data_IF_214041151151
#
_entry.id   IF_214041151151
#
_cell.length_a   1.000
_cell.length_b   1.000
_cell.length_c   1.000
_cell.angle_alpha   90.00
_cell.angle_beta   90.00
_cell.angle_gamma   90.00
#
_symmetry.space_group_name_H-M   'P 1'
#
loop_
_entity.id
_entity.type
_entity.pdbx_description
1 polymer ?
#
# COMPACT_ATOMS: atom_id res chain seq x y z
N UNK A 1 -10.24 1.07 -47.19
CA UNK A 1 -10.94 0.83 -46.26
C UNK A 1 -10.79 -0.20 -45.62
N UNK A 2 -10.36 -0.39 -44.39
CA UNK A 2 -9.89 -1.63 -44.22
C UNK A 2 -10.66 -2.71 -44.15
N UNK A 3 -10.02 -3.64 -44.31
CA UNK A 3 -11.10 -4.80 -44.85
C UNK A 3 -11.91 -5.98 -43.18
N UNK A 4 -13.42 -6.00 -43.61
CA UNK A 4 -14.08 -6.87 -42.72
C UNK A 4 -13.16 -8.09 -41.83
N UNK A 5 -12.24 -8.65 -42.67
CA UNK A 5 -11.13 -9.45 -42.56
C UNK A 5 -10.22 -9.25 -41.69
N UNK A 6 -9.74 -8.04 -41.82
CA UNK A 6 -8.08 -7.16 -40.99
C UNK A 6 -9.36 -6.57 -39.34
N UNK A 7 -10.22 -6.37 -39.54
CA UNK A 7 -10.90 -5.68 -38.20
C UNK A 7 -10.99 -6.93 -37.47
N UNK A 8 -11.85 -7.95 -37.56
CA UNK A 8 -12.23 -9.54 -37.07
C UNK A 8 -10.71 -9.97 -36.32
N UNK A 9 -9.89 -10.04 -37.10
CA UNK A 9 -8.44 -10.59 -36.77
C UNK A 9 -7.95 -10.00 -35.47
N UNK A 10 -8.02 -8.38 -35.58
CA UNK A 10 -7.82 -7.11 -34.48
C UNK A 10 -8.58 -7.59 -33.51
N UNK A 11 -9.97 -7.68 -33.45
CA UNK A 11 -10.52 -7.77 -32.64
C UNK A 11 -10.60 -9.16 -31.98
N UNK A 12 -10.25 -9.96 -32.68
CA UNK A 12 -10.50 -12.26 -32.30
C UNK A 12 -8.74 -11.58 -31.21
N UNK A 13 -7.81 -10.76 -31.70
CA UNK A 13 -6.25 -11.13 -31.03
C UNK A 13 -6.77 -10.00 -29.70
N UNK A 14 -7.26 -9.01 -29.75
CA UNK A 14 -7.97 -8.07 -28.49
C UNK A 14 -8.05 -8.76 -27.67
N UNK A 15 -9.30 -9.47 -27.99
CA UNK A 15 -10.03 -10.78 -26.54
C UNK A 15 -9.00 -11.48 -26.33
N UNK A 16 -8.30 -12.46 -26.94
CA UNK A 16 -7.14 -13.27 -26.01
C UNK A 16 -6.54 -12.58 -25.41
N UNK A 17 -5.69 -11.27 -25.86
CA UNK A 17 -4.52 -10.75 -25.21
C UNK A 17 -5.55 -10.36 -23.69
N UNK A 18 -6.86 -9.67 -23.85
CA UNK A 18 -7.76 -9.55 -22.77
C UNK A 18 -7.31 -10.38 -21.71
N UNK A 19 -7.89 -11.78 -22.08
CA UNK A 19 -7.79 -13.04 -21.27
C UNK A 19 -6.73 -13.60 -21.02
N UNK A 20 -5.90 -13.43 -21.62
CA UNK A 20 -4.39 -13.40 -21.12
C UNK A 20 -3.88 -12.82 -20.06
N UNK A 21 -4.02 -11.29 -20.17
CA UNK A 21 -3.97 -10.08 -19.29
C UNK A 21 -4.53 -10.32 -17.99
N UNK A 22 -5.95 -10.68 -18.02
CA UNK A 22 -6.75 -11.22 -16.86
C UNK A 22 -6.19 -12.74 -16.35
N UNK A 23 -6.22 -13.46 -16.79
CA UNK A 23 -5.78 -14.75 -15.96
C UNK A 23 -3.87 -14.14 -15.52
N UNK A 24 -3.29 -13.73 -16.34
CA UNK A 24 -1.85 -13.59 -15.91
C UNK A 24 -1.95 -12.30 -14.28
N UNK A 25 -3.14 -11.62 -14.47
CA UNK A 25 -3.35 -10.77 -13.20
C UNK A 25 -3.66 -11.81 -11.68
N UNK A 26 -3.93 -13.04 -12.02
CA UNK A 26 -3.99 -13.88 -10.67
C UNK A 26 -3.24 -14.88 -10.93
N UNK A 27 -2.55 -15.38 -11.38
CA UNK A 27 -0.79 -16.18 -11.38
C UNK A 27 -0.14 -15.54 -10.84
N UNK A 28 0.32 -14.08 -11.38
CA UNK A 28 1.61 -13.32 -10.80
C UNK A 28 1.29 -12.84 -9.28
N UNK A 29 2.27 -13.23 -8.45
CA UNK A 29 2.05 -12.92 -7.30
C UNK A 29 2.55 -11.55 -7.12
N UNK A 30 2.30 -10.65 -7.72
CA UNK A 30 2.30 -8.93 -7.32
C UNK A 30 2.54 -8.40 -5.67
N UNK A 31 2.32 -9.38 -4.54
CA UNK A 31 2.68 -8.86 -3.19
C UNK A 31 2.77 -9.55 -2.68
N UNK A 32 3.68 -9.20 -1.19
CA UNK A 32 3.96 -10.30 -0.15
C UNK A 32 2.80 -10.84 -0.08
N UNK A 33 2.91 -11.70 1.39
CA UNK A 33 2.16 -12.29 2.30
C UNK A 33 0.87 -11.48 2.79
N UNK A 34 0.13 -11.46 2.71
CA UNK A 34 -0.89 -10.62 3.43
C UNK A 34 -1.02 -11.22 4.91
N UNK A 35 -0.80 -10.20 5.57
CA UNK A 35 -1.06 -10.62 7.07
C UNK A 35 -1.68 -9.32 7.82
N UNK A 36 -2.76 -8.94 7.22
CA UNK A 36 -4.12 -7.97 8.08
C UNK A 36 -5.13 -8.37 7.42
N UNK A 37 -5.91 -7.84 8.08
CA UNK A 37 -7.48 -7.72 7.36
C UNK A 37 -7.72 -6.91 6.21
N UNK A 38 -6.83 -5.66 6.45
CA UNK A 38 -6.85 -4.36 5.65
C UNK A 38 -5.92 -4.94 4.01
N UNK A 39 -5.02 -5.78 4.67
CA UNK A 39 -4.59 -6.29 3.33
C UNK A 39 -5.00 -7.08 2.63
N UNK A 40 -6.29 -8.09 2.93
CA UNK A 40 -7.00 -8.21 2.16
C UNK A 40 -8.09 -7.51 1.09
N UNK A 41 -8.83 -6.39 1.91
CA UNK A 41 -9.84 -5.59 1.45
C UNK A 41 -9.14 -4.71 0.12
N UNK A 42 -7.69 -4.70 0.39
CA UNK A 42 -6.80 -3.96 -0.39
C UNK A 42 -6.50 -4.44 -1.47
N UNK A 43 -5.78 -5.96 -1.34
CA UNK A 43 -5.59 -6.53 -2.59
C UNK A 43 -6.52 -6.77 -3.32
N UNK A 44 -8.12 -7.11 -2.95
CA UNK A 44 -9.54 -6.98 -3.53
C UNK A 44 -9.91 -6.13 -4.25
N UNK A 45 -9.33 -4.66 -3.97
CA UNK A 45 -9.57 -3.48 -4.83
C UNK A 45 -8.39 -3.78 -6.22
N UNK A 46 -7.23 -3.75 -5.58
CA UNK A 46 -6.46 -4.24 -6.52
C UNK A 46 -6.81 -4.66 -7.90
N UNK A 47 -7.32 -6.66 -7.45
CA UNK A 47 -7.66 -7.08 -8.58
C UNK A 47 -9.24 -6.52 -9.50
N UNK A 48 -9.96 -5.94 -8.53
CA UNK A 48 -11.39 -5.31 -9.47
C UNK A 48 -10.48 -3.95 -10.33
N UNK A 49 -9.26 -3.38 -9.68
CA UNK A 49 -8.99 -2.51 -10.81
C UNK A 49 -8.07 -2.48 -11.91
N UNK A 50 -7.24 -3.84 -11.45
CA UNK A 50 -6.25 -4.41 -12.75
C UNK A 50 -7.49 -4.90 -13.56
N UNK A 51 -8.70 -5.86 -13.10
CA UNK A 51 -9.49 -6.52 -14.01
C UNK A 51 -10.38 -5.15 -15.23
N UNK A 52 -10.79 -3.82 -14.66
CA UNK A 52 -11.53 -2.99 -15.61
C UNK A 52 -10.41 -2.63 -16.09
N UNK A 53 -9.04 -2.52 -15.81
CA UNK A 53 -8.18 -1.91 -16.58
C UNK A 53 -7.37 -2.51 -18.11
N UNK A 54 -7.40 -3.85 -17.84
CA UNK A 54 -7.18 -4.57 -18.94
C UNK A 54 -7.56 -4.82 -20.60
N UNK A 55 -8.78 -4.50 -20.32
CA UNK A 55 -9.74 -4.65 -21.98
C UNK A 55 -9.31 -3.42 -21.66
N UNK A 56 -9.49 -2.42 -20.96
CA UNK A 56 -9.40 -0.52 -21.34
C UNK A 56 -7.95 -0.28 -22.36
N UNK A 57 -7.04 -1.13 -21.50
CA UNK A 57 -5.60 -1.07 -22.28
C UNK A 57 -5.42 -1.69 -23.51
N UNK A 58 -6.00 -2.98 -23.72
CA UNK A 58 -5.67 -3.68 -24.52
C UNK A 58 -6.70 -3.13 -25.80
N UNK A 59 -7.83 -2.83 -25.47
CA UNK A 59 -8.89 -2.20 -26.54
C UNK A 59 -7.87 -1.12 -27.26
N UNK A 60 -7.51 0.11 -26.12
CA UNK A 60 -6.87 1.04 -26.75
C UNK A 60 -5.30 0.51 -27.50
N UNK A 61 -4.47 -0.11 -27.16
CA UNK A 61 -3.07 -0.57 -27.87
C UNK A 61 -4.03 -0.86 -28.86
N UNK A 62 -4.60 -2.31 -29.60
CA UNK A 62 -5.39 -2.75 -30.38
C UNK A 62 -5.66 -1.14 -31.53
N UNK A 63 -6.27 -0.81 -31.04
CA UNK A 63 -6.86 0.05 -31.87
C UNK A 63 -5.71 1.30 -32.26
N UNK A 64 -4.56 1.01 -31.39
CA UNK A 64 -3.81 2.26 -31.52
C UNK A 64 -2.57 1.37 -32.65
N UNK A 65 -2.31 0.38 -32.38
CA UNK A 65 -1.30 -0.68 -33.26
C UNK A 65 -2.27 -0.72 -34.59
N UNK A 66 -3.31 -1.02 -34.58
CA UNK A 66 -3.53 -1.44 -35.95
C UNK A 66 -3.96 -0.12 -36.91
N UNK A 67 -4.19 0.87 -36.35
CA UNK A 67 -3.92 2.35 -36.74
C UNK A 67 -2.54 2.69 -38.08
N UNK A 68 -1.62 3.10 -36.72
CA UNK A 68 -0.29 2.61 -37.17
C UNK A 68 -0.02 2.00 -38.48
N UNK A 69 -0.42 0.35 -38.49
CA UNK A 69 0.10 -0.38 -39.51
C UNK A 69 -0.92 -0.11 -40.31
N UNK A 70 -2.36 -0.05 -40.43
CA UNK A 70 -3.41 -0.16 -41.29
C UNK A 70 -3.09 1.39 -42.26
N UNK A 71 -3.00 2.39 -41.91
CA UNK A 71 -3.02 3.61 -42.04
C UNK A 71 -1.57 4.66 -42.12
N UNK A 72 -0.43 3.61 -42.50
CA UNK A 72 0.55 4.11 -42.68
C UNK A 72 0.96 4.95 -43.67
N UNK A 73 1.30 6.33 -43.57
CA UNK A 73 1.61 6.47 -45.48
C UNK A 73 2.68 5.86 -45.96
N UNK A 74 2.16 5.87 -47.40
CA UNK A 74 3.20 5.07 -48.18
C UNK A 74 3.37 6.08 -49.24
N UNK A 75 4.92 5.81 -49.85
CA UNK A 75 5.53 6.51 -50.53
C UNK A 75 4.86 6.60 -51.96
N UNK A 76 4.80 8.17 -52.34
CA UNK A 76 3.77 8.37 -53.03
C UNK A 76 2.19 8.84 -52.85
N UNK A 77 2.03 9.15 -51.37
CA UNK A 77 0.82 9.53 -50.88
C UNK A 77 1.10 10.88 -49.98
N UNK A 78 1.88 11.31 -50.20
CA UNK A 78 2.36 12.84 -49.09
C UNK A 78 1.57 14.08 -49.59
N UNK A 79 1.10 13.85 -50.54
CA UNK A 79 -0.26 14.75 -51.03
C UNK A 79 -1.25 14.76 -50.80
N UNK A 80 -1.69 13.36 -50.49
CA UNK A 80 -3.65 12.93 -50.31
C UNK A 80 -4.13 13.65 -49.26
N UNK A 81 -5.36 14.29 -49.06
CA UNK A 81 -5.68 14.84 -47.40
C UNK A 81 -6.40 13.63 -47.51
N UNK A 82 -7.03 13.42 -46.02
CA UNK A 82 -7.70 12.73 -45.27
C UNK A 82 -9.22 13.33 -45.67
N UNK A 83 -10.00 12.11 -45.86
CA UNK A 83 -11.53 12.78 -45.71
C UNK A 83 -11.88 13.68 -44.71
N UNK A 84 -12.78 14.54 -45.46
CA UNK A 84 -13.27 15.60 -43.95
C UNK A 84 -14.20 15.26 -43.41
N UNK A 85 -13.89 14.69 -42.33
CA UNK A 85 -14.90 14.04 -40.93
C UNK A 85 -14.40 15.17 -39.80
N UNK A 86 -15.38 15.65 -39.41
CA UNK A 86 -15.79 16.54 -38.19
C UNK A 86 -16.47 16.36 -37.12
N UNK A 87 -16.97 14.92 -36.83
CA UNK A 87 -17.16 14.50 -35.93
C UNK A 87 -18.67 13.60 -35.64
N UNK A 88 -18.47 13.17 -34.59
CA UNK A 88 -20.10 12.55 -34.34
C UNK A 88 -20.38 12.34 -33.26
N UNK A 89 -21.23 12.79 -32.74
CA UNK A 89 -21.86 13.23 -31.66
C UNK A 89 -22.65 11.92 -30.19
N UNK A 90 -23.00 11.17 -31.72
CA UNK A 90 -23.22 9.88 -30.72
C UNK A 90 -22.36 9.04 -30.26
N UNK A 91 -20.64 9.22 -31.15
CA UNK A 91 -19.85 8.60 -30.40
C UNK A 91 -19.21 9.04 -29.48
N UNK A 92 -18.99 10.49 -29.16
CA UNK A 92 -18.70 11.22 -28.16
C UNK A 92 -19.37 11.34 -26.89
N UNK A 93 -20.93 11.30 -26.78
CA UNK A 93 -21.02 11.04 -25.56
C UNK A 93 -21.18 9.43 -25.37
N UNK A 94 -20.91 8.41 -26.22
CA UNK A 94 -20.64 7.16 -25.81
C UNK A 94 -19.02 6.72 -24.90
N UNK A 95 -18.07 7.51 -25.63
CA UNK A 95 -17.00 7.28 -25.33
C UNK A 95 -16.49 8.45 -23.87
N UNK A 96 -17.40 9.45 -23.56
CA UNK A 96 -17.38 9.93 -22.33
C UNK A 96 -18.41 9.41 -21.67
N UNK A 97 -19.37 8.99 -21.87
CA UNK A 97 -20.54 7.94 -20.54
C UNK A 97 -19.93 6.95 -20.05
N UNK A 98 -19.15 6.10 -20.96
CA UNK A 98 -18.61 4.65 -20.39
C UNK A 98 -17.62 5.10 -19.41
N UNK A 99 -16.50 5.62 -19.71
CA UNK A 99 -15.26 5.65 -18.74
C UNK A 99 -15.98 6.49 -17.74
N UNK A 100 -16.98 7.36 -17.63
CA UNK A 100 -17.63 8.49 -16.38
C UNK A 100 -17.99 7.52 -15.36
N UNK A 101 -19.06 6.47 -16.27
CA UNK A 101 -20.11 5.91 -15.29
C UNK A 101 -18.88 4.34 -14.67
N UNK A 102 -18.20 3.64 -15.40
CA UNK A 102 -16.80 3.09 -14.34
C UNK A 102 -15.79 4.09 -13.44
N UNK A 103 -15.91 4.72 -13.32
CA UNK A 103 -14.67 5.69 -12.42
C UNK A 103 -15.84 6.04 -11.59
N UNK A 104 -17.26 6.30 -12.06
CA UNK A 104 -17.69 6.57 -10.23
C UNK A 104 -17.86 5.50 -9.94
N UNK A 105 -18.49 4.30 -10.62
CA UNK A 105 -18.28 2.54 -10.10
C UNK A 105 -17.41 2.44 -8.97
N UNK A 106 -16.29 2.57 -9.87
CA UNK A 106 -14.70 2.32 -9.04
C UNK A 106 -14.49 3.23 -8.26
N UNK A 107 -14.65 4.93 -7.68
CA UNK A 107 -14.53 5.51 -6.74
C UNK A 107 -15.52 5.00 -5.40
N UNK A 108 -16.66 4.72 -5.97
CA UNK A 108 -17.82 4.25 -4.71
C UNK A 108 -17.33 3.40 -4.04
N UNK A 109 -16.70 2.15 -4.93
CA UNK A 109 -15.92 0.79 -4.32
C UNK A 109 -15.07 0.99 -3.68
N UNK A 110 -13.71 1.88 -3.98
CA UNK A 110 -12.59 2.69 -3.12
C UNK A 110 -12.96 3.26 -1.88
N UNK A 111 -14.44 3.99 -1.95
CA UNK A 111 -14.86 4.58 -0.75
C UNK A 111 -15.30 3.09 0.07
N UNK A 112 -15.78 3.03 -0.29
CA UNK A 112 -16.21 1.07 1.08
C UNK A 112 -15.06 1.43 1.28
N UNK A 113 -14.44 0.29 0.15
CA UNK A 113 -12.83 -0.14 0.86
C UNK A 113 -12.43 0.83 2.34
N UNK A 114 -12.44 1.79 1.25
CA UNK A 114 -11.11 2.88 2.61
C UNK A 114 -12.37 3.38 4.03
N UNK A 115 -13.03 3.02 3.95
CA UNK A 115 -14.30 3.71 5.52
C UNK A 115 -14.13 2.34 6.20
N UNK A 116 -14.40 0.78 5.37
CA UNK A 116 -14.25 -0.26 6.14
C UNK A 116 -12.57 -0.62 6.71
N UNK A 117 -11.82 -0.76 5.86
CA UNK A 117 -10.41 -0.23 6.48
C UNK A 117 -10.30 0.66 7.56
N UNK A 118 -10.99 1.67 7.91
CA UNK A 118 -10.78 2.58 8.91
C UNK A 118 -11.57 2.88 9.82
N UNK A 119 -12.56 2.23 9.86
CA UNK A 119 -13.50 1.49 11.04
C UNK A 119 -12.67 1.35 11.94
N UNK A 120 -13.15 2.06 12.99
CA UNK A 120 -12.32 1.88 14.66
C UNK A 120 -13.16 0.69 16.04
N UNK A 121 -12.28 -0.29 15.93
CA UNK A 121 -13.29 -1.13 16.59
C UNK A 121 -13.01 -0.70 17.68
N UNK A 122 -14.30 -1.64 18.89
CA UNK A 122 -14.35 -1.60 19.83
C UNK A 122 -13.25 -1.32 20.96
N UNK A 123 -12.05 -2.46 20.79
CA UNK A 123 -11.08 -2.31 21.29
C UNK A 123 -9.88 -1.85 20.74
N UNK A 124 -9.00 -1.59 20.89
CA UNK A 124 -7.49 -1.50 20.00
C UNK A 124 -6.41 -0.92 20.70
N UNK A 125 -5.27 -1.23 19.99
CA UNK A 125 -3.98 -1.02 20.67
C UNK A 125 -3.50 -0.50 20.39
N UNK A 126 -3.01 1.52 21.10
CA UNK A 126 -2.29 2.61 20.25
C UNK A 126 -0.76 1.85 19.89
N UNK A 127 -0.07 2.03 19.47
CA UNK A 127 1.24 2.53 18.86
C UNK A 127 1.78 3.46 18.65
N UNK A 128 2.62 4.49 18.98
CA UNK A 128 3.42 5.05 18.58
C UNK A 128 4.16 5.15 18.07
N UNK A 129 5.02 5.48 16.37
CA UNK A 129 5.82 5.28 15.65
C UNK A 129 5.99 6.32 15.74
N UNK A 130 7.61 6.33 16.01
CA UNK A 130 8.51 7.55 15.64
C UNK A 130 9.52 7.28 14.67
N UNK A 131 9.56 8.20 13.29
CA UNK A 131 10.84 7.79 12.33
C UNK A 131 11.87 8.96 13.10
N UNK A 132 13.11 8.48 13.23
CA UNK A 132 14.36 9.37 13.12
C UNK A 132 15.42 9.12 11.88
N UNK A 133 16.20 9.83 11.23
CA UNK A 133 17.35 9.37 10.56
C UNK A 133 18.37 8.22 11.32
N UNK A 134 18.20 7.18 11.14
CA UNK A 134 17.73 6.53 10.14
C UNK A 134 17.15 5.40 11.04
N UNK A 135 16.41 5.23 11.93
CA UNK A 135 15.84 4.50 13.03
C UNK A 135 14.83 4.78 13.42
N UNK A 136 13.66 3.53 13.60
CA UNK A 136 12.17 3.35 13.81
C UNK A 136 12.50 3.29 15.24
N UNK A 137 11.34 3.65 15.91
CA UNK A 137 10.81 3.71 17.45
C UNK A 137 9.36 3.83 18.04
N UNK A 138 9.57 2.57 18.59
CA UNK A 138 7.88 2.36 18.87
C UNK A 138 7.90 2.54 20.27
N UNK A 139 6.76 3.11 20.72
CA UNK A 139 5.96 3.60 22.22
C UNK A 139 4.88 3.03 22.71
N UNK A 140 4.96 1.68 23.51
CA UNK A 140 3.78 1.68 24.27
C UNK A 140 3.51 2.07 24.94
N UNK A 141 1.85 2.67 25.08
CA UNK A 141 1.45 3.01 26.39
C UNK A 141 0.66 2.36 27.45
N UNK A 142 0.80 3.76 28.79
CA UNK A 142 0.39 2.61 30.16
C UNK A 142 -0.83 1.70 30.26
N UNK A 143 -1.35 1.86 29.88
CA UNK A 143 -2.69 1.73 29.25
C UNK A 143 -2.19 -0.51 29.06
N UNK A 144 -1.24 -0.46 28.01
CA UNK A 144 -0.83 -1.85 27.62
C UNK A 144 0.46 -2.41 28.81
N UNK A 145 0.90 -1.64 29.28
CA UNK A 145 2.61 -2.23 30.36
C UNK A 145 1.66 -2.00 31.39
N UNK A 146 0.72 -1.50 32.19
CA UNK A 146 0.08 -1.51 33.64
C UNK A 146 0.96 -0.89 33.90
N UNK A 147 2.28 -0.12 33.76
CA UNK A 147 3.19 1.22 34.06
C UNK A 147 3.73 2.25 33.55
N UNK A 148 4.98 2.28 33.35
CA UNK A 148 5.48 3.36 32.60
C UNK A 148 5.13 3.16 31.16
N UNK A 149 5.56 3.82 30.44
CA UNK A 149 5.41 4.21 28.62
C UNK A 149 6.49 3.25 28.23
N UNK A 150 6.58 2.03 27.45
CA UNK A 150 7.79 1.51 27.02
C UNK A 150 7.83 1.82 25.92
N UNK A 151 9.47 2.16 25.74
CA UNK A 151 9.98 2.83 24.58
C UNK A 151 10.71 1.85 24.00
N UNK A 152 10.46 0.92 22.61
CA UNK A 152 11.41 -0.18 22.07
C UNK A 152 12.03 0.42 20.78
N UNK A 153 12.33 -0.73 20.24
CA UNK A 153 13.44 -0.19 18.54
C UNK A 153 12.77 -2.30 18.24
N UNK A 154 12.43 -2.40 18.71
CA UNK A 154 11.28 -3.57 18.30
C UNK A 154 9.95 -3.43 18.13
N UNK A 155 9.18 -4.05 17.10
CA UNK A 155 7.63 -3.44 16.86
C UNK A 155 7.18 -4.93 17.10
N UNK A 156 6.08 -5.48 18.37
CA UNK A 156 5.21 -6.69 18.39
C UNK A 156 3.96 -6.11 18.50
N UNK A 157 2.95 -7.12 18.03
CA UNK A 157 1.88 -6.80 18.03
C UNK A 157 0.92 -8.36 18.39
N UNK A 158 -0.10 -8.20 18.99
CA UNK A 158 -1.08 -9.18 18.59
C UNK A 158 -1.90 -9.48 17.67
N UNK A 159 -1.71 -10.93 17.40
CA UNK A 159 -2.49 -11.59 16.52
C UNK A 159 -4.25 -11.33 16.40
N UNK A 160 -4.93 -10.70 15.60
CA UNK A 160 -6.72 -10.95 15.82
C UNK A 160 -6.78 -9.46 16.79
N UNK A 161 -6.16 -8.36 17.32
CA UNK A 161 -6.10 -7.45 18.08
C UNK A 161 -5.89 -6.16 16.86
N UNK A 162 -7.14 -5.22 16.57
CA UNK A 162 -6.41 -4.24 15.72
C UNK A 162 -5.33 -3.38 17.06
N UNK A 163 -4.83 -2.43 16.41
CA UNK A 163 -3.34 -1.58 16.06
C UNK A 163 -4.11 -0.54 15.50
N UNK A 164 -3.60 0.88 16.23
CA UNK A 164 -3.58 1.61 15.65
C UNK A 164 -2.05 2.74 16.01
N UNK A 165 -1.32 2.76 14.56
CA UNK A 165 -0.16 3.22 14.51
C UNK A 165 -0.69 4.89 14.35
N UNK A 166 0.51 5.42 15.29
CA UNK A 166 0.24 6.99 15.81
C UNK A 166 1.58 7.15 15.20
N UNK A 167 1.61 7.86 14.01
CA UNK A 167 2.81 7.71 13.15
C UNK A 167 3.75 9.28 13.31
N UNK A 168 4.75 9.82 13.90
CA UNK A 168 5.54 10.71 14.15
C UNK A 168 6.90 10.65 12.86
N UNK A 169 7.51 12.39 12.90
CA UNK A 169 8.87 12.21 12.90
C UNK A 169 9.98 13.10 13.93
N UNK A 170 11.04 12.86 14.17
CA UNK A 170 11.47 14.06 14.79
C UNK A 170 12.31 14.88 14.00
N UNK A 171 12.71 14.41 12.76
CA UNK A 171 13.77 15.25 12.16
C UNK A 171 13.05 15.84 10.19
N UNK A 172 12.98 14.71 9.65
CA UNK A 172 12.64 14.76 8.04
C UNK A 172 11.47 14.29 7.70
N UNK A 173 10.66 14.06 6.83
CA UNK A 173 9.67 13.22 6.63
C UNK A 173 10.29 12.08 6.05
N UNK A 174 9.89 10.61 6.99
CA UNK A 174 9.86 9.39 6.42
C UNK A 174 8.30 8.91 6.14
N UNK A 175 8.67 7.69 5.40
CA UNK A 175 7.36 6.67 5.25
C UNK A 175 7.24 5.72 5.54
N UNK A 176 6.30 5.39 7.02
CA UNK A 176 6.24 3.95 7.63
C UNK A 176 5.40 2.93 7.16
N UNK A 177 6.13 1.94 6.13
CA UNK A 177 5.74 0.96 5.37
C UNK A 177 6.00 -0.37 6.04
N UNK A 178 4.86 -1.01 6.12
CA UNK A 178 4.81 -2.91 6.23
C UNK A 178 3.98 -3.48 5.13
N UNK A 179 4.73 -3.89 4.33
CA UNK A 179 3.90 -4.54 2.76
C UNK A 179 3.00 -5.33 2.91
N UNK A 180 2.99 -6.21 3.68
CA UNK A 180 2.45 -7.48 4.17
C UNK A 180 1.06 -6.97 4.92
N UNK A 181 0.96 -5.74 5.17
CA UNK A 181 -0.18 -5.19 6.09
C UNK A 181 -0.73 -4.21 4.99
N UNK A 182 -0.18 -3.69 3.70
CA UNK A 182 -0.39 -2.76 2.24
C UNK A 182 -0.97 -1.31 3.36
N UNK A 183 -0.07 -1.35 4.38
CA UNK A 183 -0.07 0.08 5.20
C UNK A 183 1.56 0.73 4.20
N UNK A 184 0.93 2.04 4.29
CA UNK A 184 2.34 2.95 4.14
C UNK A 184 1.82 4.14 4.25
N UNK A 185 2.40 5.24 5.31
CA UNK A 185 1.68 6.72 6.08
C UNK A 185 3.01 7.20 6.29
N UNK A 186 2.76 8.28 5.86
CA UNK A 186 3.81 9.42 6.20
C UNK A 186 4.26 9.71 7.61
N UNK A 187 5.01 9.78 7.81
CA UNK A 187 5.94 10.43 8.92
C UNK A 187 5.92 11.72 9.27
N UNK A 188 5.43 12.89 9.24
CA UNK A 188 5.65 13.91 8.98
C UNK A 188 6.50 14.72 10.58
N UNK A 189 7.11 15.86 10.33
CA UNK A 189 7.42 16.93 11.26
C UNK A 189 6.37 17.71 11.78
N UNK A 190 6.20 17.53 13.20
CA UNK A 190 4.78 18.24 13.49
C UNK A 190 3.79 17.89 13.33
N UNK A 191 3.54 16.59 12.86
CA UNK A 191 1.93 16.12 12.42
C UNK A 191 2.19 14.26 13.08
N UNK A 192 1.11 14.01 13.71
CA UNK A 192 0.76 12.71 13.51
C UNK A 192 -0.38 12.44 12.57
N UNK A 193 0.23 11.11 11.96
CA UNK A 193 -0.58 10.68 11.05
C UNK A 193 -1.21 9.11 11.74
N UNK A 194 -2.13 8.55 11.16
CA UNK A 194 -2.99 7.60 12.11
C UNK A 194 -3.32 6.40 11.42
N UNK A 195 -2.71 5.23 11.20
CA UNK A 195 -3.07 3.91 10.17
C UNK A 195 -3.28 3.02 11.14
N UNK A 196 -4.27 2.08 11.11
CA UNK A 196 -5.09 1.18 11.61
C UNK A 196 -4.77 -0.03 10.93
N UNK A 197 -4.89 -1.02 11.44
CA UNK A 197 -4.51 -2.63 11.12
C UNK A 197 -4.89 -3.73 11.92
N UNK A 198 -5.32 -4.47 11.37
CA UNK A 198 -5.87 -5.77 12.41
C UNK A 198 -4.86 -7.01 11.72
N UNK A 199 -3.90 -7.23 12.63
CA UNK A 199 -2.97 -8.62 11.98
C UNK A 199 -3.82 -9.63 12.19
N UNK A 200 -3.43 -10.69 11.31
CA UNK A 200 -4.40 -11.94 11.35
C UNK A 200 -3.30 -13.15 10.58
N UNK A 201 -2.19 -13.25 10.79
CA UNK A 201 -1.32 -14.34 10.45
C UNK A 201 0.18 -13.81 11.54
N UNK A 202 0.41 -14.94 11.86
CA UNK A 202 1.61 -14.74 13.12
C UNK A 202 2.72 -14.66 12.43
N UNK A 203 3.95 -14.06 12.48
CA UNK A 203 4.92 -14.11 11.54
C UNK A 203 6.09 -13.06 11.78
N UNK A 204 6.96 -12.46 11.22
CA UNK A 204 7.95 -11.61 11.40
C UNK A 204 7.87 -11.36 9.72
N UNK A 205 7.24 -9.48 9.83
CA UNK A 205 7.24 -9.09 8.88
C UNK A 205 8.67 -8.03 8.57
N UNK A 206 8.77 -7.35 7.27
CA UNK A 206 9.50 -6.24 7.22
C UNK A 206 9.11 -4.93 7.20
N UNK A 207 9.50 -3.93 8.06
CA UNK A 207 9.21 -2.17 8.42
C UNK A 207 10.04 -1.82 7.75
N UNK A 208 9.78 -0.89 6.50
CA UNK A 208 11.04 -0.14 5.76
C UNK A 208 10.28 0.85 6.03
N UNK A 209 11.19 2.04 5.57
CA UNK A 209 11.02 3.19 5.20
C UNK A 209 10.72 3.88 3.56
N UNK A 210 10.02 4.19 3.13
CA UNK A 210 9.60 4.30 1.84
C UNK A 210 9.71 5.72 1.14
N UNK A 211 10.23 6.61 1.76
CA UNK A 211 10.60 7.99 1.01
C UNK A 211 12.31 8.19 1.41
N UNK A 212 12.37 9.43 0.58
CA UNK A 212 13.87 9.04 0.46
C UNK A 212 13.88 10.32 1.58
N UNK A 213 14.93 10.07 2.62
CA UNK A 213 15.29 10.65 4.23
C UNK A 213 16.68 10.67 4.41
N UNK A 214 17.09 10.63 2.98
CA UNK A 214 19.06 11.28 3.97
C UNK A 214 19.34 10.02 3.10
N UNK A 215 20.77 10.10 3.27
CA UNK A 215 21.77 8.83 3.06
C UNK A 215 21.63 7.87 3.49
N UNK A 216 21.44 7.40 4.70
CA UNK A 216 21.14 6.21 5.46
C UNK A 216 19.58 5.65 5.36
N UNK A 217 18.91 5.92 4.13
CA UNK A 217 17.44 5.76 3.30
C UNK A 217 17.32 4.35 3.60
N UNK A 218 18.30 3.42 2.85
CA UNK A 218 18.27 2.12 2.55
C UNK A 218 18.47 1.47 3.83
N UNK A 219 18.85 2.17 4.71
CA UNK A 219 19.23 1.00 6.05
C UNK A 219 18.13 1.20 6.80
N UNK A 220 17.17 2.04 6.96
CA UNK A 220 16.15 2.78 7.47
C UNK A 220 15.19 0.99 7.81
N UNK A 221 15.69 0.27 8.55
CA UNK A 221 14.76 -0.66 8.57
C UNK A 221 14.15 -1.58 9.68
N UNK A 222 13.10 -1.84 9.84
CA UNK A 222 12.96 -2.49 10.98
C UNK A 222 12.20 -3.75 10.48
N UNK A 223 11.42 -4.57 11.60
CA UNK A 223 10.78 -5.62 11.83
C UNK A 223 9.35 -5.37 12.67
N UNK A 224 8.26 -5.86 12.17
CA UNK A 224 7.13 -5.88 12.96
C UNK A 224 6.67 -7.67 13.33
N UNK A 225 6.88 -8.00 14.46
CA UNK A 225 6.47 -9.23 15.22
C UNK A 225 4.82 -8.96 15.35
N UNK A 226 4.06 -10.22 14.57
CA UNK A 226 2.92 -10.66 14.67
C UNK A 226 2.98 -12.05 15.54
N UNK A 227 2.38 -11.77 17.03
CA UNK A 227 2.58 -12.92 17.79
C UNK A 227 1.39 -13.19 18.36
N UNK A 228 1.19 -14.07 18.79
CA UNK A 228 -0.06 -14.62 19.91
C UNK A 228 -0.20 -13.71 21.16
N UNK A 229 -1.48 -13.46 21.66
CA UNK A 229 -1.80 -13.08 22.75
C UNK A 229 -1.00 -12.61 23.77
N UNK A 230 -1.12 -14.13 24.50
CA UNK A 230 -0.05 -14.64 25.43
C UNK A 230 1.50 -14.48 25.04
N UNK A 231 2.19 -14.17 23.74
CA UNK A 231 3.62 -13.67 23.56
C UNK A 231 3.50 -12.68 23.61
N UNK A 232 2.76 -11.71 23.27
CA UNK A 232 2.86 -10.04 23.43
C UNK A 232 2.65 -9.94 24.67
N UNK A 233 2.08 -10.59 25.69
CA UNK A 233 1.93 -10.15 27.15
C UNK A 233 3.34 -10.57 27.81
N UNK A 234 3.52 -11.54 27.54
CA UNK A 234 5.10 -12.12 28.00
C UNK A 234 6.46 -11.25 27.42
N UNK A 235 6.34 -10.70 26.48
CA UNK A 235 7.26 -9.86 25.86
C UNK A 235 7.08 -8.31 26.67
N UNK A 236 5.80 -7.68 26.81
CA UNK A 236 6.07 -6.83 27.41
C UNK A 236 5.97 -6.86 28.75
N UNK A 237 5.97 -7.45 29.55
CA UNK A 237 6.34 -7.76 30.90
C UNK A 237 7.72 -8.11 31.02
N UNK A 238 8.68 -8.92 30.15
CA UNK A 238 9.90 -8.94 30.55
C UNK A 238 10.45 -7.38 29.67
N UNK A 239 10.28 -6.82 28.88
CA UNK A 239 10.39 -5.43 28.68
C UNK A 239 10.00 -4.19 29.74
N UNK A 240 9.17 -3.90 31.01
CA UNK A 240 8.87 -3.45 31.71
C UNK A 240 10.00 -3.75 32.98
N UNK A 241 10.38 -4.83 32.98
CA UNK A 241 10.76 -5.40 34.34
C UNK A 241 12.53 -5.44 33.85
N UNK A 242 13.04 -5.15 32.58
CA UNK A 242 14.16 -4.54 32.68
C UNK A 242 14.34 -3.03 32.71
N UNK A 243 13.30 -2.59 32.55
CA UNK A 243 13.17 -1.11 32.78
C UNK A 243 13.63 -0.54 33.97
N UNK A 244 12.66 -1.21 34.51
CA UNK A 244 13.34 -1.14 36.43
C UNK A 244 13.85 -1.44 36.86
N UNK A 245 14.94 -2.52 36.39
CA UNK A 245 16.23 -2.77 36.67
C UNK A 245 17.78 -1.66 36.45
N UNK A 246 17.25 -1.34 35.54
CA UNK A 246 18.32 -0.37 35.07
C UNK A 246 18.31 1.14 35.55
N UNK A 247 16.90 1.66 35.93
CA UNK A 247 16.93 2.66 36.79
C UNK A 247 17.36 2.60 38.46
N UNK A 248 16.91 1.20 38.61
CA UNK A 248 17.48 1.19 40.30
C UNK A 248 18.99 1.17 40.40
N UNK A 249 19.77 0.94 39.30
CA UNK A 249 21.43 1.07 39.47
C UNK A 249 22.02 2.40 39.12
N UNK A 250 21.58 2.90 40.45
CA UNK A 250 22.27 4.64 40.43
C UNK A 250 23.90 4.62 40.21
N UNK A 251 24.52 5.76 39.96
CA UNK A 251 25.94 5.62 39.60
C UNK A 251 26.20 5.16 40.95
N UNK A 252 27.09 4.45 41.28
CA UNK A 252 28.10 3.97 42.69
C UNK A 252 29.23 5.58 42.46
N UNK A 253 28.56 6.13 43.82
CA UNK A 253 29.17 7.16 44.75
C UNK A 253 30.93 6.43 44.45
N UNK A 254 31.41 7.60 43.80
CA UNK A 254 33.31 6.97 43.79
C UNK A 254 33.19 7.91 45.21
N UNK A 255 33.72 7.20 46.53
CA UNK A 255 34.01 7.75 47.60
C UNK A 255 35.71 8.15 47.18
N UNK A 256 35.79 9.46 47.31
CA UNK A 256 36.91 10.24 47.44
C UNK A 256 37.31 10.06 48.80
N UNK A 257 38.40 8.90 48.75
CA UNK A 257 39.38 9.09 49.75
C UNK A 257 40.78 9.91 49.70
N UNK A 258 41.23 10.76 50.71
CA UNK A 258 42.34 11.82 50.58
C UNK A 258 43.33 11.85 50.22
#
# INVERSE_FOLDING_TARGET
MPSRRSIAIAAVLGVIATAIGIVLSFVIKWFPVQASTQAHNTDRLYHVLVIASVPIFVLVTTVVLYSVWQFRMKSGEELKDGPPIHGNTRLEVFWTAIPTVLLLGLVGYSFVILHDNEKKPAREIDVGVTGQQFVWTYQYPRSITGGATLNSYQLYVPEGESVEFNIRSKDVIHAFWVPAFRIQEDAVPGITTHWRATPDRIGSYPVVCNLLCGVGHSLMRSTIHVVTQARFKAWIASQTRGATTTASAGPASAGTSG
#
